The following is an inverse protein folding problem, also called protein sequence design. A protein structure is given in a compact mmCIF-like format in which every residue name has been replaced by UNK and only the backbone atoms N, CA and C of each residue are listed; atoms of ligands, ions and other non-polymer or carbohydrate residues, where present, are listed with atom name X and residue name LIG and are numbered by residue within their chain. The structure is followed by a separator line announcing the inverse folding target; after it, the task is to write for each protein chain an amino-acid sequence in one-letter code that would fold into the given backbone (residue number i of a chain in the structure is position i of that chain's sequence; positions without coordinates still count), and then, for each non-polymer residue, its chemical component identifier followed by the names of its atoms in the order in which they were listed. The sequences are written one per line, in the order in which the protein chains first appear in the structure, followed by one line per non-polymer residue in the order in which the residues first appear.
data_IF_335715352881
#
_entry.id   IF_335715352881
#
_cell.length_a   1.000
_cell.length_b   1.000
_cell.length_c   1.000
_cell.angle_alpha   90.00
_cell.angle_beta   90.00
_cell.angle_gamma   90.00
#
_symmetry.space_group_name_H-M   'P 1'
#
loop_
_entity.id
_entity.type
_entity.pdbx_description
1 polymer ?
#
# COMPACT_ATOMS: atom_id res chain seq x y z
N UNK A 1 -5.77 -22.23 -3.08
CA UNK A 1 -6.87 -22.32 -2.02
C UNK A 1 -5.53 -22.91 -0.79
N UNK A 2 -4.69 -22.93 -0.79
CA UNK A 2 -3.50 -23.89 0.39
C UNK A 2 -2.46 -22.98 0.41
N UNK A 3 -2.04 -21.86 0.30
CA UNK A 3 -1.18 -20.77 0.77
C UNK A 3 -1.14 -20.28 2.15
N UNK A 4 -2.53 -19.27 2.70
CA UNK A 4 -2.98 -18.80 3.50
C UNK A 4 -2.91 -20.15 4.79
N UNK A 5 -3.74 -21.27 4.49
CA UNK A 5 -3.56 -22.28 5.69
C UNK A 5 -2.03 -22.38 5.76
N UNK A 6 -1.22 -22.42 5.14
CA UNK A 6 0.26 -22.67 5.34
C UNK A 6 1.21 -21.52 5.90
N UNK A 7 0.58 -20.35 5.64
CA UNK A 7 1.05 -18.96 6.39
C UNK A 7 0.51 -18.87 7.56
N UNK A 8 -0.50 -19.13 7.71
CA UNK A 8 -1.13 -19.02 9.36
C UNK A 8 -0.34 -20.17 10.29
N UNK A 9 0.86 -21.05 9.82
CA UNK A 9 1.25 -21.97 10.87
C UNK A 9 2.52 -21.52 11.00
N UNK A 10 2.88 -20.40 9.99
CA UNK A 10 3.86 -20.03 10.47
C UNK A 10 4.76 -18.71 10.93
N UNK A 11 5.88 -19.01 11.80
CA UNK A 11 5.95 -18.40 12.99
C UNK A 11 5.89 -16.76 12.84
N UNK A 12 5.53 -15.50 13.14
CA UNK A 12 5.46 -13.93 12.87
C UNK A 12 6.83 -13.59 13.97
N UNK A 13 7.36 -12.38 12.97
CA UNK A 13 8.44 -11.56 13.40
C UNK A 13 7.92 -10.64 14.43
N UNK A 14 8.58 -10.27 14.98
CA UNK A 14 8.64 -8.57 16.23
C UNK A 14 7.74 -7.94 15.21
N UNK A 15 7.97 -7.00 13.63
CA UNK A 15 7.53 -6.71 12.69
C UNK A 15 6.29 -7.40 12.41
N UNK A 16 5.76 -7.91 12.75
CA UNK A 16 4.54 -8.55 12.24
C UNK A 16 3.53 -8.25 13.60
N UNK A 17 4.04 -8.41 14.63
CA UNK A 17 3.87 -8.11 16.00
C UNK A 17 3.01 -6.39 16.27
N UNK A 18 4.46 -6.03 15.57
CA UNK A 18 4.64 -4.33 15.95
C UNK A 18 3.36 -3.98 14.89
N UNK A 19 2.93 -4.19 14.24
CA UNK A 19 1.89 -4.22 13.02
C UNK A 19 0.45 -4.57 13.39
N UNK A 20 0.38 -4.97 14.28
CA UNK A 20 -0.71 -5.82 15.18
C UNK A 20 -0.74 -4.73 16.16
N UNK A 21 0.14 -4.39 16.83
CA UNK A 21 0.19 -3.38 18.37
C UNK A 21 -0.47 -2.15 17.70
N UNK A 22 0.14 -1.37 16.22
CA UNK A 22 -0.46 -0.80 15.44
C UNK A 22 -1.91 -0.49 15.17
N UNK A 23 -2.52 -1.59 14.64
CA UNK A 23 -3.65 -1.55 14.63
C UNK A 23 -4.58 -2.11 15.12
N UNK A 24 -4.43 -2.47 16.25
CA UNK A 24 -5.08 -2.15 17.48
C UNK A 24 -5.22 -1.05 18.24
N UNK A 25 -4.31 -0.49 18.20
CA UNK A 25 -3.83 1.28 18.65
C UNK A 25 -4.68 2.20 18.27
N UNK A 26 -4.79 2.30 16.77
CA UNK A 26 -5.67 2.15 15.78
C UNK A 26 -7.43 2.31 16.02
N UNK A 27 -7.73 1.04 16.49
CA UNK A 27 -9.18 0.88 16.68
C UNK A 27 -9.46 1.55 17.82
N UNK A 28 -8.58 1.15 18.64
CA UNK A 28 -8.66 1.87 20.07
C UNK A 28 -9.00 3.68 19.84
N UNK A 29 -8.21 4.23 19.28
CA UNK A 29 -8.07 5.88 18.79
C UNK A 29 -9.92 6.05 17.73
N UNK A 30 -10.51 4.96 17.49
CA UNK A 30 -11.14 5.10 16.40
C UNK A 30 -12.73 4.77 17.59
N UNK A 31 -12.48 4.12 18.76
CA UNK A 31 -13.46 3.73 19.40
C UNK A 31 -14.00 2.97 19.47
N UNK A 32 -13.69 1.70 18.45
CA UNK A 32 -14.12 0.60 18.30
C UNK A 32 -13.21 -0.60 19.54
N UNK A 33 -12.37 -0.11 19.87
CA UNK A 33 -11.47 -1.12 21.14
C UNK A 33 -11.67 -0.20 22.10
N UNK A 34 -12.37 -0.74 23.41
CA UNK A 34 -12.47 -0.17 24.36
C UNK A 34 -10.57 0.01 25.49
N UNK A 35 -10.40 0.41 26.39
CA UNK A 35 -8.76 0.47 26.94
C UNK A 35 -8.45 -0.66 27.22
N UNK A 36 -9.90 -1.80 28.08
CA UNK A 36 -9.40 -2.79 28.75
C UNK A 36 -8.96 -3.38 27.84
N UNK A 37 -9.94 -3.98 26.32
CA UNK A 37 -9.79 -4.75 25.48
C UNK A 37 -8.38 -4.33 24.39
N UNK A 38 -7.96 -3.27 24.73
CA UNK A 38 -7.11 -2.93 24.10
C UNK A 38 -5.29 -3.62 24.98
N UNK A 39 -5.77 -3.54 26.21
CA UNK A 39 -4.85 -3.91 26.80
C UNK A 39 -4.75 -5.55 27.03
N UNK A 40 -5.72 -6.01 26.84
CA UNK A 40 -5.72 -7.44 26.83
C UNK A 40 -5.29 -8.05 25.79
N UNK A 41 -5.66 -7.37 24.65
CA UNK A 41 -5.08 -7.83 22.96
C UNK A 41 -3.67 -7.42 22.68
N UNK A 42 -3.40 -6.53 23.99
CA UNK A 42 -1.99 -5.88 23.36
C UNK A 42 -0.98 -7.27 24.27
N UNK A 43 -1.20 -7.71 25.52
CA UNK A 43 -0.46 -8.87 26.19
C UNK A 43 -0.77 -9.95 25.53
N UNK A 44 -1.27 -10.36 24.51
CA UNK A 44 -1.79 -11.60 23.74
C UNK A 44 -1.10 -11.37 22.22
N UNK A 45 -0.54 -10.02 21.80
CA UNK A 45 -0.09 -10.13 20.47
C UNK A 45 1.64 -10.04 20.92
N UNK A 46 2.42 -9.82 22.50
CA UNK A 46 3.30 -10.03 23.01
C UNK A 46 3.66 -11.82 23.05
N UNK A 47 2.56 -12.16 23.57
CA UNK A 47 2.50 -14.16 23.27
C UNK A 47 2.27 -14.50 22.23
N UNK A 48 1.79 -14.27 21.19
CA UNK A 48 1.68 -14.94 19.71
C UNK A 48 3.00 -15.54 19.17
N UNK A 49 3.00 -16.58 18.74
CA UNK A 49 4.17 -17.15 17.88
C UNK A 49 3.59 -17.47 16.67
N UNK A 50 2.82 -17.40 16.30
CA UNK A 50 2.22 -17.65 15.03
C UNK A 50 0.98 -16.57 14.14
N UNK A 51 1.29 -16.49 12.74
CA UNK A 51 0.29 -15.45 12.08
C UNK A 51 -1.23 -15.65 12.35
N UNK A 52 -1.42 -16.86 12.63
CA UNK A 52 -2.59 -17.20 12.91
C UNK A 52 -3.24 -16.70 14.14
N UNK A 53 -2.61 -16.68 15.17
CA UNK A 53 -2.59 -16.10 16.47
C UNK A 53 -2.80 -14.31 16.64
N UNK A 54 -1.95 -14.08 15.77
CA UNK A 54 -1.90 -12.40 15.55
C UNK A 54 -3.36 -12.27 15.11
N UNK A 55 -3.75 -13.02 13.55
CA UNK A 55 -4.80 -12.49 12.71
C UNK A 55 -6.61 -12.69 13.68
N UNK A 56 -6.26 -13.54 14.44
CA UNK A 56 -7.64 -13.79 15.68
C UNK A 56 -7.89 -12.37 16.66
N UNK A 57 -6.49 -11.78 17.03
CA UNK A 57 -6.59 -10.39 17.35
C UNK A 57 -7.18 -9.15 17.15
N UNK A 58 -7.42 -9.51 15.71
CA UNK A 58 -7.63 -8.18 14.77
C UNK A 58 -8.53 -8.56 13.46
N UNK A 59 -9.71 -9.65 13.86
CA UNK A 59 -10.64 -10.22 12.71
C UNK A 59 -11.77 -10.03 13.11
N UNK A 60 -12.19 -9.27 14.46
CA UNK A 60 -13.16 -8.35 14.33
C UNK A 60 -13.25 -6.94 13.74
N UNK A 61 -11.90 -6.58 13.52
CA UNK A 61 -11.29 -5.22 13.08
C UNK A 61 -11.81 -4.78 11.80
N UNK A 62 -12.46 -3.82 11.13
CA UNK A 62 -12.26 -3.46 10.01
C UNK A 62 -10.79 -3.23 9.16
N UNK A 63 -10.54 -4.20 8.23
CA UNK A 63 -9.18 -4.33 7.49
C UNK A 63 -8.73 -2.90 7.12
N UNK A 64 -7.30 -3.14 7.44
CA UNK A 64 -6.74 -1.67 6.85
C UNK A 64 -7.83 -1.25 5.32
N UNK A 65 -7.35 0.34 5.12
CA UNK A 65 -8.36 0.88 3.89
C UNK A 65 -7.60 0.41 3.13
N UNK A 66 -7.67 -0.21 2.13
CA UNK A 66 -7.39 -0.80 0.69
C UNK A 66 -5.98 0.41 0.13
N UNK A 67 -4.57 0.43 0.27
CA UNK A 67 -3.65 1.41 -0.12
C UNK A 67 -3.57 0.99 -1.20
N UNK A 68 -4.58 1.90 -2.05
CA UNK A 68 -4.44 1.81 -3.60
C UNK A 68 -3.34 2.41 -3.92
N UNK A 69 -2.45 1.98 -4.67
CA UNK A 69 -0.99 2.15 -4.96
C UNK A 69 -1.75 3.53 -5.99
N UNK A 70 -0.79 4.70 -5.77
CA UNK A 70 -0.91 6.04 -6.40
C UNK A 70 -0.12 5.70 -7.56
N UNK A 71 -1.02 5.20 -8.47
CA UNK A 71 -0.11 4.57 -10.07
C UNK A 71 0.05 6.20 -9.83
N UNK A 72 1.53 6.52 -9.70
CA UNK A 72 2.11 7.84 -10.56
C UNK A 72 1.44 8.10 -11.91
N UNK A 73 1.24 9.33 -12.44
CA UNK A 73 1.21 9.31 -13.92
C UNK A 73 2.10 9.47 -14.59
N UNK A 74 2.60 8.14 -15.33
CA UNK A 74 3.54 8.15 -16.54
C UNK A 74 3.79 9.59 -17.16
N UNK A 75 4.51 10.50 -17.07
CA UNK A 75 4.59 11.29 -17.84
C UNK A 75 5.13 11.63 -19.03
N UNK A 76 4.91 11.05 -20.10
CA UNK A 76 5.33 10.83 -21.64
C UNK A 76 6.17 11.49 -21.81
N UNK A 77 7.68 11.18 -21.71
CA UNK A 77 8.62 12.04 -22.01
C UNK A 77 8.64 11.29 -23.91
N UNK A 78 8.03 12.04 -24.65
CA UNK A 78 8.57 11.62 -25.95
C UNK A 78 9.28 12.74 -25.96
N UNK A 79 10.53 12.07 -26.02
CA UNK A 79 12.18 13.11 -26.38
C UNK A 79 11.48 13.43 -28.10
N UNK A 80 12.05 14.70 -28.16
CA UNK A 80 12.32 14.86 -29.39
C UNK A 80 13.58 14.69 -29.92
N UNK A 81 13.84 14.03 -31.00
CA UNK A 81 14.65 13.85 -32.59
C UNK A 81 14.30 13.02 -33.77
N UNK A 82 14.68 13.47 -34.57
CA UNK A 82 15.20 14.28 -35.31
C UNK A 82 15.35 14.16 -37.13
N UNK A 83 15.97 15.25 -37.83
CA UNK A 83 16.01 14.97 -39.50
C UNK A 83 14.34 15.60 -39.92
N UNK A 84 14.39 16.41 -40.85
CA UNK A 84 15.80 17.29 -41.64
C UNK A 84 14.85 17.24 -42.51
N UNK A 85 14.50 18.47 -43.28
CA UNK A 85 15.03 18.98 -44.63
C UNK A 85 14.57 20.30 -45.53
N UNK A 86 15.37 21.61 -45.83
CA UNK A 86 15.51 22.00 -46.51
C UNK A 86 14.83 23.37 -46.44
N UNK A 87 15.42 24.47 -46.63
CA UNK A 87 15.44 25.57 -46.57
C UNK A 87 14.85 26.03 -48.36
N UNK A 88 13.88 26.69 -48.83
CA UNK A 88 13.57 27.47 -49.55
C UNK A 88 13.15 28.50 -49.70
N UNK A 89 13.10 29.99 -49.23
CA UNK A 89 12.25 31.15 -49.50
C UNK A 89 12.70 31.80 -51.34
N UNK A 90 11.60 32.12 -52.01
CA UNK A 90 11.62 33.19 -53.03
C UNK A 90 10.98 32.66 -54.21
N UNK A 91 10.38 33.67 -54.70
CA UNK A 91 9.91 34.25 -56.15
C UNK A 91 8.53 33.47 -56.39
N UNK A 92 7.65 34.18 -56.94
CA UNK A 92 7.41 34.89 -57.75
C UNK A 92 6.87 36.17 -57.83
N UNK A 93 7.25 37.14 -58.58
CA UNK A 93 6.47 38.76 -58.56
C UNK A 93 5.56 38.20 -60.35
N UNK A 94 4.68 38.82 -59.78
CA UNK A 94 3.79 39.03 -61.36
C UNK A 94 2.66 40.01 -61.36
N UNK A 95 3.00 40.97 -61.59
CA UNK A 95 2.14 41.70 -62.95
C UNK A 95 1.01 42.09 -62.89
N UNK A 96 0.45 43.86 -62.84
CA UNK A 96 -0.14 44.10 -63.96
C UNK A 96 0.85 45.87 -63.82
#
# INVERSE_FOLDING_TARGET
MTDAAAQHRLRAADADRDATVDRLGAAMSEGRLRPDEYEERLERVFAAITYAELDRLVADLPGPPPTTPLTEPATVRRRRAAAGRSRQPGVKGRSV
#
